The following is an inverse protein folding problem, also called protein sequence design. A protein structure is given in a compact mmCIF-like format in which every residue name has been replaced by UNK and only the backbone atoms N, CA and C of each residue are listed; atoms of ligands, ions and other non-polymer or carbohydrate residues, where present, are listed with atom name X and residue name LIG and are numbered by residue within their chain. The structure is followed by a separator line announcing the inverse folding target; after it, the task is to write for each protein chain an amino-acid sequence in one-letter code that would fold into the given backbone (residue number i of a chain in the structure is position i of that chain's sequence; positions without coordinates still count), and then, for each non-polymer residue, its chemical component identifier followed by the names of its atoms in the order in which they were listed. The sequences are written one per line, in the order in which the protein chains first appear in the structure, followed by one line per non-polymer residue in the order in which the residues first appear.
data_IF_852519577749
#
_entry.id   IF_852519577749
#
_cell.length_a   1.000
_cell.length_b   1.000
_cell.length_c   1.000
_cell.angle_alpha   90.00
_cell.angle_beta   90.00
_cell.angle_gamma   90.00
#
_symmetry.space_group_name_H-M   'P 1'
#
loop_
_entity.id
_entity.type
_entity.pdbx_description
1 polymer ?
#
# COMPACT_ATOMS: atom_id res chain seq x y z
N UNK A 1 -9.84 -4.96 21.15
CA UNK A 1 -11.32 -4.70 21.55
C UNK A 1 -12.13 -4.89 20.60
N UNK A 2 -12.83 -5.89 21.05
CA UNK A 2 -13.96 -6.78 20.45
C UNK A 2 -15.20 -5.70 19.21
N UNK A 3 -15.11 -6.71 18.18
CA UNK A 3 -15.91 -6.15 17.05
C UNK A 3 -17.37 -6.56 17.59
N UNK A 4 -18.32 -5.21 17.49
CA UNK A 4 -19.45 -5.57 16.82
C UNK A 4 -20.15 -5.27 15.78
N UNK A 5 -20.42 -6.43 14.80
CA UNK A 5 -20.79 -6.92 13.28
C UNK A 5 -22.46 -7.13 13.73
N UNK A 6 -23.44 -6.16 12.73
CA UNK A 6 -24.96 -6.95 13.15
C UNK A 6 -25.02 -7.36 11.97
N UNK A 7 -25.15 -8.38 12.03
CA UNK A 7 -26.12 -9.32 10.90
C UNK A 7 -27.76 -9.00 10.73
N UNK A 8 -28.04 -8.75 9.72
CA UNK A 8 -29.52 -9.04 9.12
C UNK A 8 -29.11 -9.52 7.75
N UNK A 9 -29.84 -10.36 7.86
CA UNK A 9 -30.58 -11.39 7.00
C UNK A 9 -31.85 -11.27 6.52
N UNK A 10 -32.14 -11.03 5.85
CA UNK A 10 -33.13 -11.24 4.85
C UNK A 10 -33.48 -11.92 3.62
N UNK A 11 -33.93 -13.14 3.45
CA UNK A 11 -34.05 -14.36 2.24
C UNK A 11 -35.22 -13.76 1.52
N UNK A 12 -34.74 -14.13 0.23
CA UNK A 12 -35.87 -14.94 -0.72
C UNK A 12 -36.84 -14.19 -0.76
N UNK A 13 -37.53 -13.98 -2.18
CA UNK A 13 -38.59 -14.63 -2.91
C UNK A 13 -38.28 -14.24 -4.31
N UNK A 14 -38.08 -14.71 -5.26
CA UNK A 14 -38.37 -14.60 -6.57
C UNK A 14 -39.37 -15.19 -7.29
N UNK A 15 -40.48 -14.12 -7.46
CA UNK A 15 -41.52 -14.40 -8.46
C UNK A 15 -41.56 -14.40 -9.72
N UNK A 16 -41.97 -16.20 -10.23
CA UNK A 16 -41.51 -16.32 -11.86
C UNK A 16 -43.33 -16.48 -11.97
N UNK A 17 -43.95 -15.25 -12.71
CA UNK A 17 -45.36 -15.30 -13.23
C UNK A 17 -44.76 -15.58 -14.93
N UNK A 18 -45.31 -17.41 -15.08
CA UNK A 18 -45.61 -17.94 -16.35
C UNK A 18 -47.26 -17.37 -16.67
N UNK A 19 -47.15 -16.58 -17.63
CA UNK A 19 -48.26 -16.12 -18.29
C UNK A 19 -48.70 -17.35 -19.37
N UNK A 20 -49.56 -18.38 -19.59
CA UNK A 20 -50.10 -18.93 -20.44
C UNK A 20 -51.11 -18.24 -20.94
N UNK A 21 -51.12 -17.44 -22.43
CA UNK A 21 -52.27 -17.25 -23.00
C UNK A 21 -52.70 -17.83 -24.45
N UNK A 22 -53.48 -19.00 -24.62
CA UNK A 22 -53.72 -19.46 -25.70
C UNK A 22 -55.23 -19.17 -26.17
N UNK A 23 -54.62 -18.37 -27.11
CA UNK A 23 -56.11 -17.88 -28.06
C UNK A 23 -55.83 -18.13 -29.48
N UNK A 24 -56.28 -18.78 -30.16
CA UNK A 24 -55.81 -19.26 -31.91
C UNK A 24 -57.10 -18.44 -32.78
N UNK A 25 -56.23 -18.28 -33.78
CA UNK A 25 -57.21 -17.98 -34.61
C UNK A 25 -56.59 -16.66 -35.93
N UNK A 26 -55.89 -17.23 -37.03
CA UNK A 26 -56.13 -16.32 -38.12
C UNK A 26 -54.59 -15.74 -39.13
N UNK A 27 -54.62 -16.26 -39.94
CA UNK A 27 -53.43 -16.37 -41.43
C UNK A 27 -52.48 -14.72 -41.10
N UNK A 28 -51.37 -15.29 -40.92
CA UNK A 28 -50.38 -15.02 -42.33
C UNK A 28 -48.71 -15.56 -41.72
N UNK A 29 -47.75 -16.13 -42.39
CA UNK A 29 -46.67 -16.47 -42.07
C UNK A 29 -45.85 -15.43 -42.38
N UNK A 30 -45.14 -14.60 -41.68
CA UNK A 30 -44.06 -13.93 -41.54
C UNK A 30 -42.71 -14.29 -40.93
N UNK A 31 -42.09 -14.44 -41.77
CA UNK A 31 -40.32 -15.41 -41.13
C UNK A 31 -39.97 -14.69 -40.12
N UNK A 32 -39.14 -15.49 -39.33
CA UNK A 32 -38.93 -15.10 -37.75
C UNK A 32 -37.90 -14.02 -37.84
N UNK A 33 -37.74 -12.74 -37.33
CA UNK A 33 -36.73 -11.95 -37.30
C UNK A 33 -35.37 -12.56 -36.60
N UNK A 34 -34.56 -11.88 -37.22
CA UNK A 34 -33.06 -12.17 -36.93
C UNK A 34 -32.92 -11.79 -35.33
N UNK A 35 -32.08 -12.20 -34.15
CA UNK A 35 -31.77 -11.72 -33.10
C UNK A 35 -31.35 -10.65 -33.04
N UNK A 36 -31.66 -9.48 -33.02
CA UNK A 36 -30.71 -8.49 -32.72
C UNK A 36 -29.01 -8.67 -31.97
N UNK A 37 -28.43 -8.37 -33.17
CA UNK A 37 -27.18 -8.66 -31.96
C UNK A 37 -26.51 -7.51 -31.38
N UNK A 38 -26.47 -7.98 -29.67
CA UNK A 38 -26.55 -7.54 -28.69
C UNK A 38 -25.32 -6.21 -29.05
N UNK A 39 -25.50 -5.19 -28.42
CA UNK A 39 -24.48 -4.32 -28.94
C UNK A 39 -22.82 -5.07 -28.29
N UNK A 40 -21.81 -5.04 -29.35
CA UNK A 40 -20.45 -5.50 -28.83
C UNK A 40 -20.13 -4.34 -28.12
N UNK A 41 -19.81 -4.32 -26.43
CA UNK A 41 -18.95 -3.34 -26.27
C UNK A 41 -17.91 -3.33 -26.90
N UNK A 42 -17.57 -2.08 -27.33
CA UNK A 42 -16.38 -1.38 -27.78
C UNK A 42 -15.35 -1.68 -26.79
N UNK A 43 -14.71 -2.68 -27.69
CA UNK A 43 -12.96 -3.27 -27.00
C UNK A 43 -12.60 -1.48 -26.23
N UNK A 44 -12.29 -1.72 -25.23
CA UNK A 44 -12.30 -0.23 -24.37
C UNK A 44 -11.00 0.12 -24.73
N UNK A 45 -11.18 1.53 -24.93
CA UNK A 45 -9.51 2.27 -26.51
C UNK A 45 -8.47 1.84 -25.41
N UNK A 46 -7.63 1.10 -25.84
CA UNK A 46 -5.85 0.70 -25.13
C UNK A 46 -5.59 2.31 -24.29
N UNK A 47 -5.39 2.30 -23.26
CA UNK A 47 -5.19 3.39 -22.20
C UNK A 47 -3.94 4.05 -22.74
N UNK A 48 -2.81 3.31 -23.97
CA UNK A 48 -1.63 3.62 -23.98
C UNK A 48 -0.53 3.24 -22.87
N UNK A 49 0.46 3.31 -23.08
CA UNK A 49 1.90 3.12 -22.05
C UNK A 49 1.78 3.54 -20.63
N UNK A 50 1.19 2.83 -19.73
CA UNK A 50 1.58 3.79 -18.37
C UNK A 50 2.71 2.90 -17.28
N UNK A 51 3.66 3.74 -16.55
CA UNK A 51 4.67 3.53 -15.99
C UNK A 51 3.49 3.45 -14.64
N UNK A 52 3.64 1.89 -13.60
CA UNK A 52 3.50 1.38 -12.41
C UNK A 52 4.83 1.48 -11.31
N UNK A 53 4.96 2.24 -10.66
CA UNK A 53 6.25 1.96 -9.39
C UNK A 53 5.81 0.64 -8.61
N UNK A 54 7.30 -0.51 -9.14
CA UNK A 54 7.23 -1.47 -8.06
C UNK A 54 8.06 -0.90 -6.82
N UNK A 55 7.49 -0.31 -5.65
CA UNK A 55 7.65 -0.33 -4.36
C UNK A 55 8.49 -1.57 -4.16
N UNK A 56 9.26 -1.28 -3.39
CA UNK A 56 10.35 -2.33 -2.75
C UNK A 56 9.58 -2.81 -1.40
N UNK A 57 8.50 -2.78 -0.97
CA UNK A 57 7.83 -3.30 0.19
C UNK A 57 6.53 -4.06 -0.61
N UNK A 58 6.08 -5.09 0.32
CA UNK A 58 5.23 -6.23 0.22
C UNK A 58 3.67 -5.54 0.11
N UNK A 59 3.60 -4.32 0.80
CA UNK A 59 1.89 -3.91 0.83
C UNK A 59 2.00 -3.29 -1.06
N UNK A 60 3.20 -2.35 -0.75
CA UNK A 60 3.19 -2.18 -1.87
C UNK A 60 3.24 -2.43 -3.60
N UNK A 61 3.91 -3.51 -2.81
CA UNK A 61 4.25 -4.80 -4.65
C UNK A 61 2.82 -5.17 -5.31
N UNK A 62 2.04 -5.71 -3.91
CA UNK A 62 0.68 -5.66 -3.71
C UNK A 62 -0.26 -5.22 -4.70
N UNK A 63 -0.33 -4.17 -4.12
CA UNK A 63 -1.32 -2.93 -4.46
C UNK A 63 -0.75 -2.03 -6.51
N UNK A 64 0.51 -2.35 -6.30
CA UNK A 64 1.69 -2.42 -8.04
C UNK A 64 0.70 -3.58 -8.83
N UNK A 65 0.65 -5.09 -8.25
CA UNK A 65 0.43 -5.63 -9.38
C UNK A 65 -1.23 -5.98 -9.13
N UNK A 66 -2.20 -5.03 -8.36
CA UNK A 66 -3.06 -4.98 -8.64
C UNK A 66 -3.50 -3.89 -9.17
N UNK A 67 -2.77 -2.91 -9.58
CA UNK A 67 -2.78 -1.52 -10.22
C UNK A 67 -2.76 -2.05 -12.12
N UNK A 68 -1.66 -2.97 -12.03
CA UNK A 68 -1.42 -3.50 -13.50
C UNK A 68 -2.52 -4.69 -14.09
N UNK A 69 -3.04 -5.55 -12.74
CA UNK A 69 -4.14 -5.89 -13.63
C UNK A 69 -5.22 -5.36 -14.12
N UNK A 70 -5.99 -4.32 -12.99
CA UNK A 70 -6.99 -3.42 -13.72
C UNK A 70 -6.60 -2.79 -14.62
N UNK A 71 -4.84 -2.21 -14.65
CA UNK A 71 -4.82 -1.16 -15.97
C UNK A 71 -4.78 -1.95 -17.03
N UNK A 72 -3.63 -3.05 -17.23
CA UNK A 72 -3.60 -4.04 -18.19
C UNK A 72 -5.29 -4.98 -18.49
N UNK A 73 -5.61 -5.98 -17.74
CA UNK A 73 -7.08 -6.51 -18.53
C UNK A 73 -8.53 -5.42 -18.29
N UNK A 74 -8.79 -4.22 -17.72
CA UNK A 74 -9.94 -3.67 -17.08
C UNK A 74 -9.78 -2.62 -18.50
N UNK A 75 -8.52 -2.37 -18.63
CA UNK A 75 -8.26 -0.76 -19.30
C UNK A 75 -7.55 -1.03 -20.54
N UNK A 76 -6.98 -2.04 -20.87
CA UNK A 76 -6.34 -2.21 -21.96
C UNK A 76 -4.99 -1.49 -21.98
N UNK A 77 -4.11 -1.10 -21.52
CA UNK A 77 -3.30 -0.42 -21.01
C UNK A 77 -1.78 -1.27 -21.09
N UNK A 78 -0.76 -0.36 -21.57
CA UNK A 78 0.58 -1.33 -21.33
C UNK A 78 1.27 -0.57 -20.47
N UNK A 79 1.14 -2.11 -19.21
CA UNK A 79 2.00 -1.55 -18.01
C UNK A 79 3.10 -1.52 -18.16
N UNK A 80 4.23 -0.99 -17.75
CA UNK A 80 5.14 -0.88 -17.35
C UNK A 80 5.66 -1.04 -15.62
N UNK A 81 6.47 -1.96 -15.74
CA UNK A 81 6.72 -1.97 -13.86
C UNK A 81 8.04 -1.06 -13.88
N UNK A 82 8.02 -0.21 -13.19
CA UNK A 82 9.56 0.51 -12.81
C UNK A 82 10.17 0.48 -11.30
N UNK A 83 11.34 0.09 -11.16
CA UNK A 83 11.85 -0.39 -9.75
C UNK A 83 11.92 1.27 -9.01
N UNK A 84 11.25 0.86 -7.89
CA UNK A 84 10.78 2.61 -7.06
C UNK A 84 10.82 2.26 -5.59
N UNK A 85 11.64 3.14 -4.56
CA UNK A 85 12.06 3.14 -3.12
C UNK A 85 10.99 5.08 -2.85
N UNK A 86 10.60 4.75 -1.92
CA UNK A 86 10.37 6.21 -1.70
C UNK A 86 10.73 7.52 -1.96
N UNK A 87 11.96 7.57 -1.75
CA UNK A 87 12.51 8.83 -1.83
C UNK A 87 12.53 9.13 -3.20
N UNK A 88 13.36 8.43 -4.11
CA UNK A 88 13.46 8.62 -5.48
C UNK A 88 12.39 8.42 -6.35
N UNK A 89 11.16 7.62 -6.23
CA UNK A 89 9.87 7.85 -6.69
C UNK A 89 8.91 8.85 -6.53
N UNK A 90 9.25 9.33 -5.60
CA UNK A 90 8.02 10.75 -5.47
C UNK A 90 8.86 12.20 -5.41
N UNK A 91 10.13 12.61 -5.66
CA UNK A 91 11.03 12.80 -6.40
C UNK A 91 10.86 13.18 -7.62
N UNK A 92 11.26 11.82 -8.49
CA UNK A 92 10.93 11.79 -10.09
C UNK A 92 9.53 12.55 -10.07
N UNK A 93 8.34 11.66 -9.84
CA UNK A 93 6.88 11.81 -9.91
C UNK A 93 6.85 13.70 -9.61
N UNK A 94 7.20 14.26 -8.54
CA UNK A 94 6.94 15.66 -8.73
C UNK A 94 7.87 16.41 -9.55
N UNK A 95 9.13 16.19 -10.27
CA UNK A 95 10.03 16.23 -10.72
C UNK A 95 10.00 16.59 -12.45
N UNK A 96 9.56 15.15 -12.90
CA UNK A 96 9.77 14.86 -14.37
C UNK A 96 7.92 14.20 -14.72
N UNK A 97 7.08 13.77 -13.36
CA UNK A 97 5.75 13.31 -13.45
C UNK A 97 5.99 11.78 -14.11
N UNK A 98 6.99 11.23 -13.50
CA UNK A 98 7.40 9.93 -13.89
C UNK A 98 7.88 9.11 -12.45
N UNK A 99 7.34 7.60 -12.48
CA UNK A 99 6.32 7.07 -13.08
C UNK A 99 4.94 7.53 -12.83
N UNK A 100 3.98 6.96 -13.85
CA UNK A 100 2.43 7.56 -13.68
C UNK A 100 2.33 7.32 -12.05
N UNK A 101 2.12 5.87 -11.75
CA UNK A 101 1.37 5.78 -10.54
C UNK A 101 2.85 5.43 -9.40
N UNK A 102 2.49 5.82 -8.31
CA UNK A 102 3.10 5.44 -7.12
C UNK A 102 1.89 4.16 -6.31
N UNK A 103 1.84 3.61 -6.50
CA UNK A 103 0.54 2.23 -5.91
C UNK A 103 0.34 3.05 -4.46
N UNK A 104 1.12 3.15 -3.42
CA UNK A 104 1.26 3.64 -2.21
C UNK A 104 2.38 4.39 -1.68
N UNK A 105 2.50 5.31 -1.33
CA UNK A 105 2.88 6.69 -0.96
C UNK A 105 2.90 6.69 0.28
N UNK A 106 4.71 7.00 0.99
CA UNK A 106 4.52 7.06 2.60
C UNK A 106 5.19 8.80 2.16
N UNK A 107 4.38 9.71 2.65
CA UNK A 107 4.62 11.03 2.08
C UNK A 107 5.28 11.82 3.26
N UNK A 108 5.40 11.53 4.16
CA UNK A 108 5.51 12.04 5.57
C UNK A 108 6.73 13.35 5.55
N UNK A 109 7.68 12.92 4.68
CA UNK A 109 8.69 13.56 4.46
C UNK A 109 9.12 14.81 3.33
N UNK A 110 7.58 14.24 2.14
CA UNK A 110 7.68 14.91 1.29
C UNK A 110 6.32 15.75 0.77
N UNK A 111 5.32 15.82 2.00
CA UNK A 111 4.29 16.17 2.12
C UNK A 111 4.16 17.88 1.83
N UNK A 112 5.13 18.84 1.88
CA UNK A 112 5.26 20.16 1.21
C UNK A 112 5.38 20.34 -0.09
N UNK A 113 6.63 19.79 -0.86
CA UNK A 113 6.37 19.52 -2.17
C UNK A 113 5.06 18.66 -3.33
N UNK A 114 4.87 17.88 -2.49
CA UNK A 114 3.70 17.03 -3.07
C UNK A 114 2.39 17.78 -3.28
N UNK A 115 1.76 18.37 -1.76
CA UNK A 115 1.32 19.46 -2.13
C UNK A 115 1.10 20.36 -2.73
N UNK A 116 2.30 21.06 -3.24
CA UNK A 116 2.60 21.98 -4.17
C UNK A 116 2.71 21.54 -5.78
N UNK A 117 2.84 20.12 -6.00
CA UNK A 117 2.47 19.73 -7.35
C UNK A 117 1.12 18.65 -7.60
N UNK A 118 0.66 18.68 -6.73
CA UNK A 118 -0.52 18.43 -6.47
C UNK A 118 -1.78 19.91 -6.90
N UNK A 119 -1.49 21.09 -5.89
CA UNK A 119 -1.94 22.34 -6.44
C UNK A 119 -1.75 22.54 -7.75
N UNK A 120 -0.22 22.74 -8.18
CA UNK A 120 -0.16 22.69 -9.46
C UNK A 120 -0.73 21.73 -10.61
N UNK A 121 -1.35 20.59 -10.46
CA UNK A 121 -1.86 20.23 -11.25
C UNK A 121 -1.15 19.04 -12.02
N UNK A 122 -0.01 18.97 -11.21
CA UNK A 122 1.29 17.97 -11.92
C UNK A 122 0.76 16.46 -11.36
N UNK A 123 0.34 16.38 -10.38
CA UNK A 123 0.05 14.89 -9.73
C UNK A 123 -1.26 15.20 -8.98
N UNK A 124 -2.31 14.26 -8.79
CA UNK A 124 -3.10 13.53 -8.07
C UNK A 124 -2.57 12.45 -7.40
N UNK A 125 -3.79 12.73 -6.12
CA UNK A 125 -3.99 11.38 -5.15
C UNK A 125 -5.53 10.74 -5.88
N UNK A 126 -4.81 9.88 -6.21
CA UNK A 126 -5.88 9.10 -6.48
C UNK A 126 -6.80 8.33 -5.68
N UNK A 127 -6.42 7.34 -4.74
CA UNK A 127 -6.78 6.76 -3.57
C UNK A 127 -6.03 6.84 -2.24
N UNK A 128 -6.66 6.24 -1.14
CA UNK A 128 -5.93 6.32 0.00
C UNK A 128 -6.11 4.48 -0.20
N UNK A 129 -4.65 4.03 -0.52
CA UNK A 129 -3.98 2.72 -0.76
C UNK A 129 -4.77 1.66 0.13
N UNK A 130 -4.28 2.56 1.60
CA UNK A 130 -4.83 1.49 2.96
C UNK A 130 -5.89 2.59 3.68
N UNK A 131 -7.04 1.71 3.83
CA UNK A 131 -8.45 2.42 4.47
C UNK A 131 -7.95 2.91 6.03
N UNK A 132 -7.54 2.70 6.76
CA UNK A 132 -7.04 2.92 8.34
C UNK A 132 -5.43 4.03 8.25
N UNK A 133 -5.58 4.07 6.71
CA UNK A 133 -3.87 4.60 6.62
C UNK A 133 -2.75 3.59 6.82
N UNK A 134 -1.64 3.96 6.99
CA UNK A 134 -0.29 3.65 7.19
C UNK A 134 0.36 4.43 8.78
N UNK A 135 0.93 3.29 9.83
CA UNK A 135 1.56 3.66 10.78
C UNK A 135 3.25 3.63 10.89
N UNK A 136 4.28 4.55 10.62
CA UNK A 136 5.52 4.48 10.40
C UNK A 136 6.10 4.79 12.03
N UNK A 137 7.07 4.12 12.14
CA UNK A 137 7.78 4.28 13.94
C UNK A 137 8.34 3.16 14.57
N UNK A 138 9.48 3.65 15.17
CA UNK A 138 9.85 2.66 16.03
C UNK A 138 9.14 1.64 16.98
N UNK A 139 9.35 0.42 16.62
CA UNK A 139 8.80 -0.84 17.11
C UNK A 139 9.79 -1.37 17.87
N UNK A 140 9.12 -2.20 19.25
CA UNK A 140 9.47 -3.07 20.05
C UNK A 140 8.85 -4.49 20.15
N UNK A 141 9.39 -5.68 20.44
CA UNK A 141 9.22 -6.65 19.90
C UNK A 141 7.82 -6.81 21.01
N UNK A 142 6.54 -7.36 20.85
CA UNK A 142 5.30 -7.59 21.90
C UNK A 142 5.99 -8.30 22.61
N UNK A 143 6.78 -9.49 23.01
CA UNK A 143 7.38 -10.01 24.42
C UNK A 143 7.69 -8.73 25.15
N UNK A 144 9.09 -7.72 24.94
CA UNK A 144 9.53 -7.04 25.77
C UNK A 144 8.27 -6.19 25.83
N UNK A 145 7.50 -6.11 25.60
CA UNK A 145 6.36 -4.02 25.57
C UNK A 145 5.49 -5.11 26.71
N UNK A 146 5.22 -6.70 26.90
CA UNK A 146 4.62 -7.28 27.88
C UNK A 146 5.37 -7.35 29.36
N UNK A 147 6.41 -7.86 29.03
CA UNK A 147 7.19 -7.95 30.13
C UNK A 147 7.88 -6.83 31.19
N UNK A 148 8.03 -5.44 30.37
CA UNK A 148 8.04 -4.60 30.51
C UNK A 148 6.58 -3.07 29.90
N UNK A 149 5.39 -3.30 30.84
CA UNK A 149 4.65 -2.40 30.94
C UNK A 149 4.96 -1.18 30.80
N UNK A 150 5.95 -0.75 31.75
CA UNK A 150 6.37 0.66 31.74
C UNK A 150 7.06 1.20 30.77
N UNK A 151 7.88 0.65 29.83
CA UNK A 151 7.58 1.16 28.72
C UNK A 151 7.00 1.59 27.38
N UNK A 152 6.80 3.24 27.37
CA UNK A 152 5.42 3.53 26.46
C UNK A 152 6.49 4.46 25.76
N UNK A 153 7.46 4.97 26.04
CA UNK A 153 7.89 6.11 25.43
C UNK A 153 9.35 5.75 24.67
N UNK A 154 10.15 6.33 23.65
CA UNK A 154 11.65 5.76 22.93
C UNK A 154 11.81 6.11 24.24
N UNK A 155 12.18 7.04 25.08
CA UNK A 155 12.64 7.54 25.83
C UNK A 155 13.21 6.33 27.11
N UNK A 156 11.74 5.70 27.63
CA UNK A 156 11.95 4.72 28.29
C UNK A 156 12.59 3.51 27.91
N UNK A 157 12.13 3.04 26.09
CA UNK A 157 13.02 1.95 25.70
C UNK A 157 14.48 2.09 26.17
N UNK A 158 15.06 3.71 25.57
CA UNK A 158 16.65 4.27 25.25
C UNK A 158 17.38 4.19 27.06
N UNK A 159 16.69 3.88 28.05
CA UNK A 159 17.27 3.68 29.09
C UNK A 159 17.79 2.44 29.47
N UNK A 160 16.95 1.08 28.66
CA UNK A 160 17.18 0.00 29.03
C UNK A 160 17.47 -0.76 26.83
N UNK A 161 18.77 -0.30 27.15
CA UNK A 161 19.98 -1.26 25.91
C UNK A 161 20.24 -2.72 26.11
N UNK A 162 19.96 -2.95 27.43
CA UNK A 162 20.01 -4.59 27.32
C UNK A 162 18.67 -5.42 26.92
N UNK A 163 18.05 -4.74 27.20
CA UNK A 163 16.58 -5.40 26.21
C UNK A 163 16.48 -5.76 24.92
N UNK A 164 17.76 -4.80 24.21
CA UNK A 164 17.14 -4.88 22.74
C UNK A 164 18.62 -5.30 22.36
N UNK A 165 19.54 -5.87 22.61
CA UNK A 165 20.97 -6.40 22.64
C UNK A 165 21.46 -6.52 21.06
N UNK A 166 22.43 -5.68 20.64
CA UNK A 166 23.16 -5.80 19.38
C UNK A 166 23.55 -7.19 18.88
N UNK A 167 23.35 -7.57 17.58
CA UNK A 167 24.08 -8.89 17.38
C UNK A 167 25.71 -8.61 17.32
N UNK A 168 26.11 -7.87 17.07
CA UNK A 168 27.46 -7.35 16.61
C UNK A 168 28.28 -7.33 17.84
N UNK A 169 27.58 -6.53 18.97
CA UNK A 169 27.67 -6.23 20.14
C UNK A 169 26.60 -6.52 21.12
N UNK A 170 26.47 -7.20 22.22
CA UNK A 170 25.76 -7.92 22.81
C UNK A 170 25.84 -6.93 23.91
N UNK A 171 26.95 -6.18 24.41
CA UNK A 171 27.24 -4.53 25.15
C UNK A 171 26.55 -3.35 24.88
N UNK A 172 25.80 -3.69 23.70
CA UNK A 172 24.89 -2.39 23.20
C UNK A 172 23.48 -2.50 22.74
N UNK A 173 22.48 -1.74 22.76
CA UNK A 173 21.33 -2.26 22.42
C UNK A 173 21.43 -1.79 20.97
N UNK A 174 20.21 -2.56 19.79
CA UNK A 174 20.50 -2.06 18.42
C UNK A 174 19.00 -1.31 18.66
N UNK A 175 19.47 -0.15 17.75
CA UNK A 175 17.68 0.28 16.73
C UNK A 175 18.14 -0.08 15.09
N UNK A 176 17.23 -0.41 15.17
CA UNK A 176 17.32 -0.80 13.45
C UNK A 176 16.76 0.15 12.58
N UNK A 177 17.83 0.51 11.42
CA UNK A 177 17.21 1.77 10.64
C UNK A 177 16.21 0.56 9.40
N UNK A 178 15.59 1.69 8.49
CA UNK A 178 15.35 1.28 7.62
C UNK A 178 16.12 1.50 6.30
N UNK A 179 15.23 0.74 5.30
CA UNK A 179 16.00 0.39 3.83
C UNK A 179 16.80 1.58 3.34
N UNK A 180 17.64 1.76 2.38
CA UNK A 180 18.28 2.94 1.63
C UNK A 180 17.08 3.50 0.98
N UNK A 181 17.36 4.58 0.35
CA UNK A 181 15.97 5.28 -0.62
C UNK A 181 14.50 5.24 0.32
N UNK A 182 14.23 4.77 1.38
CA UNK A 182 13.05 4.96 1.74
C UNK A 182 13.12 6.03 3.16
N UNK A 183 11.94 7.16 2.97
CA UNK A 183 12.36 8.06 3.96
C UNK A 183 12.36 7.80 5.61
N UNK A 184 11.95 6.73 6.24
CA UNK A 184 12.60 6.33 7.40
C UNK A 184 13.37 6.07 7.58
N UNK A 185 14.82 6.10 6.73
CA UNK A 185 15.98 5.89 7.06
C UNK A 185 16.62 6.78 7.32
N UNK A 186 16.30 8.55 7.23
CA UNK A 186 16.28 9.82 7.37
C UNK A 186 15.59 9.99 8.50
N UNK A 187 14.46 9.86 8.92
CA UNK A 187 13.97 10.19 9.78
C UNK A 187 14.76 9.48 11.22
N UNK A 188 14.86 8.20 10.97
CA UNK A 188 15.17 7.61 11.75
C UNK A 188 16.50 7.74 12.24
N UNK A 189 17.61 7.77 11.30
CA UNK A 189 19.27 8.36 11.64
C UNK A 189 19.20 9.97 12.19
N UNK A 190 17.87 10.68 12.16
CA UNK A 190 18.01 12.09 12.59
C UNK A 190 17.17 11.63 14.35
N UNK A 191 16.23 10.93 14.32
CA UNK A 191 15.97 10.34 15.80
C UNK A 191 16.60 10.41 16.60
N UNK A 192 18.03 9.33 16.05
CA UNK A 192 18.68 8.37 16.92
C UNK A 192 19.90 9.35 17.46
N UNK A 193 20.22 10.56 16.29
CA UNK A 193 21.13 11.54 17.21
C UNK A 193 19.92 12.36 17.99
N UNK A 194 18.93 13.37 17.57
CA UNK A 194 18.55 13.82 18.70
C UNK A 194 17.73 13.21 19.66
N UNK A 195 17.73 11.87 20.19
CA UNK A 195 17.84 11.22 21.46
C UNK A 195 19.00 10.87 22.11
N UNK A 196 20.33 11.31 21.38
CA UNK A 196 21.35 10.79 22.17
C UNK A 196 21.87 9.37 22.56
N UNK A 197 21.02 8.41 21.61
CA UNK A 197 20.92 7.05 21.21
C UNK A 197 22.21 6.58 21.52
N UNK A 198 22.94 7.14 20.88
CA UNK A 198 24.24 6.45 21.29
C UNK A 198 24.97 6.52 22.46
N UNK A 199 25.14 7.22 23.06
CA UNK A 199 25.42 8.14 24.61
C UNK A 199 24.71 7.11 25.36
N UNK A 200 23.34 6.54 24.97
CA UNK A 200 22.40 5.37 25.91
C UNK A 200 22.54 4.37 25.91
N UNK A 201 23.96 3.98 24.63
CA UNK A 201 24.55 2.71 24.77
C UNK A 201 23.54 2.13 23.59
N UNK A 202 23.49 2.74 22.79
CA UNK A 202 22.29 2.01 21.48
C UNK A 202 23.41 1.87 20.28
N UNK A 203 23.66 0.98 19.31
CA UNK A 203 24.32 1.70 17.57
C UNK A 203 23.00 1.88 16.92
N UNK A 204 23.04 2.32 15.57
CA UNK A 204 21.72 2.25 14.72
C UNK A 204 22.56 0.84 13.93
N UNK A 205 21.87 0.21 13.71
CA UNK A 205 21.79 -1.08 12.38
C UNK A 205 21.64 -0.52 11.34
N UNK A 206 22.08 -0.45 10.07
CA UNK A 206 21.51 0.21 8.82
C UNK A 206 21.12 -1.54 8.15
N UNK A 207 19.90 -1.47 7.94
CA UNK A 207 19.17 -3.08 7.12
C UNK A 207 19.73 -2.51 6.14
N UNK A 208 19.96 -2.22 4.99
CA UNK A 208 20.20 -1.90 3.85
C UNK A 208 19.20 -2.06 2.81
N UNK A 209 18.40 -2.85 2.89
CA UNK A 209 17.60 -3.38 1.88
C UNK A 209 16.12 -3.92 2.87
N UNK A 210 15.30 -3.86 2.28
CA UNK A 210 13.56 -4.62 2.48
C UNK A 210 14.03 -5.31 3.35
N UNK A 211 14.16 -6.55 2.96
CA UNK A 211 14.86 -8.16 3.40
C UNK A 211 15.74 -8.39 4.72
N UNK A 212 16.96 -6.67 4.64
CA UNK A 212 17.26 -6.96 5.75
C UNK A 212 16.54 -6.36 6.82
N UNK A 213 15.31 -5.53 6.69
CA UNK A 213 14.89 -5.34 7.80
C UNK A 213 13.76 -6.03 8.32
N UNK A 214 13.18 -6.66 7.28
CA UNK A 214 12.41 -8.03 7.64
C UNK A 214 12.90 -8.95 8.22
N UNK A 215 14.16 -9.51 7.67
CA UNK A 215 15.26 -10.05 8.49
C UNK A 215 15.31 -9.67 9.70
N UNK A 216 15.76 -8.37 10.43
CA UNK A 216 15.70 -7.55 11.46
C UNK A 216 14.33 -7.86 12.53
N UNK A 217 13.43 -7.73 12.11
CA UNK A 217 12.01 -8.28 12.70
C UNK A 217 11.80 -9.70 13.07
N UNK A 218 12.03 -10.42 12.18
CA UNK A 218 11.78 -11.76 11.82
C UNK A 218 12.75 -12.61 13.05
N UNK A 219 13.74 -12.22 13.50
CA UNK A 219 14.79 -12.18 14.58
C UNK A 219 14.40 -12.01 16.04
N UNK A 220 13.53 -10.88 15.80
CA UNK A 220 13.51 -10.19 17.20
C UNK A 220 12.98 -11.20 18.38
#
# INVERSE_FOLDING_TARGET
MSRFHIHTSLSLAAALTAALALSACGKKEEAPAAPAAAPEAAAPQACGKVTVANMNWQSAEVLAQIDNVILAKGYGCEVEMVPGDTMPTLTAMMEKGQPDVAPEAWINAVRQPLDAAVKEGKLHYAAKSLVDGGIEGWWIPKYVADAHPDIKTIDDALKHPELFPSAENKKKGAVHNCPSGWNCQLTTGNAFKAWDAAKKGFVLVDTGSAAGLDGSIAKA
#
